data_IF_278109296723
#
_entry.id   IF_278109296723
#
_cell.length_a   1.000
_cell.length_b   1.000
_cell.length_c   1.000
_cell.angle_alpha   90.00
_cell.angle_beta   90.00
_cell.angle_gamma   90.00
#
_symmetry.space_group_name_H-M   'P 1'
#
loop_
_entity.id
_entity.type
_entity.pdbx_description
1 polymer ?
#
# COMPACT_ATOMS: atom_id res chain seq x y z
N UNK A 1 24.15 3.33 -11.45
CA UNK A 1 23.97 3.50 -9.86
C UNK A 1 22.54 3.92 -9.86
N UNK A 2 21.86 2.15 -9.39
CA UNK A 2 20.21 2.21 -9.29
C UNK A 2 19.88 3.14 -8.24
N UNK A 3 19.46 4.03 -8.05
CA UNK A 3 19.08 5.03 -7.21
C UNK A 3 17.75 4.53 -6.31
N UNK A 4 17.75 3.94 -5.38
CA UNK A 4 16.20 3.47 -4.60
C UNK A 4 16.02 4.27 -3.29
N UNK A 5 15.03 4.74 -3.47
CA UNK A 5 14.49 5.67 -1.70
C UNK A 5 15.07 4.34 -0.94
N UNK A 6 15.69 4.72 0.13
CA UNK A 6 15.15 3.97 1.56
C UNK A 6 14.74 4.65 2.86
N UNK A 7 15.13 6.84 2.34
CA UNK A 7 14.06 7.29 3.28
C UNK A 7 13.24 8.26 2.32
N UNK A 8 12.06 9.30 2.68
CA UNK A 8 11.55 10.05 1.90
C UNK A 8 10.73 10.82 2.78
N UNK A 9 10.15 11.76 2.50
CA UNK A 9 10.00 13.07 3.57
C UNK A 9 9.12 13.78 2.67
N UNK A 10 7.90 14.13 2.80
CA UNK A 10 6.98 14.61 2.26
C UNK A 10 5.99 15.87 3.37
N UNK A 11 4.66 16.62 2.71
CA UNK A 11 4.01 17.00 3.59
C UNK A 11 3.10 16.36 3.12
N UNK A 12 2.05 15.78 4.26
CA UNK A 12 0.79 15.10 3.80
C UNK A 12 -0.67 16.75 4.07
N UNK A 13 -1.10 16.58 3.40
CA UNK A 13 -2.46 18.04 3.68
C UNK A 13 -4.18 17.04 3.37
N UNK A 14 -5.03 16.92 4.39
CA UNK A 14 -5.95 16.46 4.55
C UNK A 14 -7.31 17.98 4.49
N UNK A 15 -8.02 17.72 3.75
CA UNK A 15 -9.54 18.16 4.22
C UNK A 15 -9.77 18.43 6.04
N UNK A 16 -9.28 19.31 6.62
CA UNK A 16 -10.04 19.81 8.32
C UNK A 16 -11.52 19.27 8.25
N UNK A 17 -12.62 20.09 7.52
CA UNK A 17 -13.83 19.74 7.53
C UNK A 17 -14.19 18.54 7.40
N UNK A 18 -13.93 17.45 6.45
CA UNK A 18 -14.23 16.40 5.96
C UNK A 18 -13.17 15.29 7.98
N UNK A 19 -12.30 15.63 7.67
CA UNK A 19 -11.35 15.13 9.14
C UNK A 19 -12.14 15.49 10.51
N UNK A 20 -12.76 16.68 10.88
CA UNK A 20 -13.71 16.55 12.06
C UNK A 20 -15.51 16.15 11.57
N UNK A 21 -15.76 15.86 10.12
CA UNK A 21 -16.82 15.27 10.43
C UNK A 21 -16.97 13.97 10.80
N UNK A 22 -15.90 13.43 9.68
CA UNK A 22 -15.52 12.07 10.15
C UNK A 22 -14.99 11.74 11.70
N UNK A 23 -14.50 12.48 12.39
CA UNK A 23 -14.28 11.69 13.75
C UNK A 23 -15.77 12.07 14.71
N UNK A 24 -16.19 12.92 14.24
CA UNK A 24 -18.02 13.19 14.91
C UNK A 24 -18.55 12.21 14.98
N UNK A 25 -18.56 11.66 13.02
CA UNK A 25 -19.51 10.63 12.91
C UNK A 25 -18.97 9.15 13.62
N UNK A 26 -17.67 8.58 13.84
CA UNK A 26 -16.85 7.41 14.17
C UNK A 26 -17.65 7.82 15.86
N UNK A 27 -17.57 9.03 16.24
CA UNK A 27 -17.43 9.42 17.55
C UNK A 27 -18.90 8.95 18.76
N UNK A 28 -19.70 8.67 17.78
CA UNK A 28 -21.24 8.94 17.77
C UNK A 28 -21.71 7.29 17.54
N UNK A 29 -21.00 6.65 17.12
CA UNK A 29 -21.30 5.58 16.55
C UNK A 29 -21.11 4.38 18.35
N UNK A 30 -22.23 3.53 18.19
CA UNK A 30 -21.88 3.00 20.09
C UNK A 30 -21.46 1.85 20.18
N UNK A 31 -21.12 0.99 18.54
CA UNK A 31 -20.37 -0.14 18.59
C UNK A 31 -18.87 0.24 18.63
N UNK A 32 -18.05 1.17 18.48
CA UNK A 32 -17.11 1.80 18.08
C UNK A 32 -15.67 1.03 18.92
N UNK A 33 -16.20 0.64 20.48
CA UNK A 33 -14.88 0.46 21.23
C UNK A 33 -15.23 -1.30 20.94
N UNK A 34 -16.21 -2.19 20.46
CA UNK A 34 -15.98 -3.47 20.19
C UNK A 34 -15.56 -3.49 18.71
N UNK A 35 -15.91 -2.75 17.73
CA UNK A 35 -15.23 -2.51 16.38
C UNK A 35 -13.41 -2.09 16.26
N UNK A 36 -12.59 -3.25 16.72
CA UNK A 36 -11.41 -2.73 17.10
C UNK A 36 -10.90 -1.84 15.34
N UNK A 37 -11.18 -2.50 14.73
CA UNK A 37 -10.69 -1.63 12.94
C UNK A 37 -11.38 -0.23 12.90
N UNK A 38 -12.51 0.03 13.72
CA UNK A 38 -12.83 1.31 13.35
C UNK A 38 -12.67 2.16 14.45
N UNK A 39 -11.89 1.53 15.75
CA UNK A 39 -11.72 2.24 16.61
C UNK A 39 -9.85 2.71 16.43
N UNK A 40 -9.55 2.12 15.74
CA UNK A 40 -7.98 2.43 15.14
C UNK A 40 -7.94 3.14 14.38
N UNK A 41 -9.10 3.22 13.00
CA UNK A 41 -9.11 4.19 12.22
C UNK A 41 -9.63 5.62 13.13
N UNK A 42 -10.31 5.47 13.77
CA UNK A 42 -10.93 6.58 14.85
C UNK A 42 -9.56 6.85 15.59
N UNK A 43 -8.57 6.62 16.28
CA UNK A 43 -7.48 6.94 17.14
C UNK A 43 -6.76 7.00 15.74
N UNK A 44 -6.23 7.08 14.83
CA UNK A 44 -5.45 7.32 14.10
C UNK A 44 -5.84 8.84 13.08
N UNK A 45 -7.64 9.07 13.03
CA UNK A 45 -7.70 10.77 12.61
C UNK A 45 -7.43 11.52 13.42
N UNK A 46 -7.53 11.22 15.12
CA UNK A 46 -7.51 11.92 15.84
C UNK A 46 -5.46 12.38 16.10
N UNK A 47 -4.94 11.45 15.63
CA UNK A 47 -3.90 11.45 16.02
C UNK A 47 -3.13 12.45 14.58
N UNK A 48 -3.94 12.36 13.59
CA UNK A 48 -3.50 12.98 12.25
C UNK A 48 -3.97 14.78 12.57
N UNK A 49 -5.76 14.75 13.19
CA UNK A 49 -5.72 16.19 13.66
C UNK A 49 -5.03 17.08 14.72
N UNK A 50 -4.54 16.08 15.27
CA UNK A 50 -3.23 16.63 16.39
C UNK A 50 -2.06 17.55 15.72
N UNK A 51 -1.94 16.36 14.56
CA UNK A 51 -0.56 16.95 13.55
C UNK A 51 -0.87 18.24 12.81
N UNK A 52 -1.73 18.26 12.05
CA UNK A 52 -2.23 19.21 11.10
C UNK A 52 -2.50 20.36 11.50
N UNK A 53 -1.53 21.09 10.98
CA UNK A 53 -2.17 22.38 10.66
C UNK A 53 -3.21 23.30 10.82
N UNK A 54 -3.24 24.47 10.52
CA UNK A 54 -4.86 24.97 10.49
C UNK A 54 -5.10 25.09 9.01
N UNK A 55 -4.06 24.54 8.08
CA UNK A 55 -4.77 24.41 6.62
C UNK A 55 -4.70 22.64 6.15
N UNK A 56 -4.60 21.71 7.30
CA UNK A 56 -4.33 20.81 7.51
C UNK A 56 -3.65 19.88 7.06
N UNK A 57 -2.07 20.98 6.91
CA UNK A 57 -0.62 20.10 6.23
C UNK A 57 0.01 19.77 8.10
N UNK A 58 0.77 18.60 7.29
CA UNK A 58 1.65 17.93 8.36
C UNK A 58 2.37 17.38 7.71
N UNK A 59 4.06 17.18 8.59
CA UNK A 59 5.25 16.24 7.72
C UNK A 59 5.16 14.84 8.24
N UNK A 60 5.54 14.60 7.19
CA UNK A 60 5.83 12.60 7.65
C UNK A 60 7.22 12.57 6.80
N UNK A 61 7.65 11.35 7.47
CA UNK A 61 8.98 10.84 7.34
C UNK A 61 8.84 8.95 6.74
N UNK A 62 9.08 8.98 5.95
CA UNK A 62 9.11 7.68 5.35
C UNK A 62 10.52 7.20 5.89
N UNK A 63 10.40 5.39 6.13
CA UNK A 63 11.60 4.97 6.15
C UNK A 63 11.63 3.44 5.70
N UNK A 64 12.68 2.30 5.27
CA UNK A 64 12.40 1.09 5.71
C UNK A 64 12.26 0.60 6.97
N UNK A 65 11.06 -0.55 7.00
CA UNK A 65 11.38 -0.98 8.76
C UNK A 65 12.81 -1.78 8.73
N UNK A 66 13.79 -1.42 9.76
CA UNK A 66 14.82 -2.27 9.57
C UNK A 66 14.56 -4.11 10.18
N UNK A 67 14.77 -4.80 9.26
CA UNK A 67 14.62 -6.04 9.72
C UNK A 67 15.85 -6.79 10.31
N UNK A 68 16.96 -6.01 9.30
CA UNK A 68 18.53 -6.61 9.87
C UNK A 68 19.27 -5.75 10.35
N UNK A 69 20.44 -5.21 10.62
CA UNK A 69 20.95 -3.88 11.06
C UNK A 69 22.50 -4.72 10.61
N UNK A 70 22.54 -5.94 10.46
CA UNK A 70 23.83 -6.49 9.36
C UNK A 70 24.17 -6.61 8.37
N UNK A 71 24.63 -5.87 7.52
CA UNK A 71 24.86 -6.14 6.31
C UNK A 71 24.20 -6.74 5.41
N UNK A 72 23.01 -6.97 5.52
CA UNK A 72 22.44 -7.24 4.45
C UNK A 72 21.57 -5.72 3.81
N UNK A 73 21.38 -5.50 2.53
CA UNK A 73 20.25 -4.38 1.76
C UNK A 73 19.17 -4.79 2.23
N UNK A 74 18.53 -3.71 2.79
CA UNK A 74 17.01 -3.72 3.35
C UNK A 74 16.02 -3.60 2.86
N UNK A 75 15.36 -4.76 2.59
CA UNK A 75 14.22 -5.05 1.45
C UNK A 75 12.79 -3.97 2.08
N UNK A 76 11.83 -4.47 1.08
CA UNK A 76 10.79 -4.03 1.37
C UNK A 76 10.25 -2.59 1.09
N UNK A 77 9.28 -2.12 1.59
CA UNK A 77 8.36 -0.91 1.51
C UNK A 77 8.86 0.08 2.40
N UNK A 78 8.52 1.60 1.91
CA UNK A 78 8.62 2.40 2.76
C UNK A 78 7.47 2.79 4.05
N UNK A 79 7.80 3.23 5.40
CA UNK A 79 6.80 3.21 6.12
C UNK A 79 6.87 4.75 6.46
N UNK A 80 5.32 4.90 6.87
CA UNK A 80 5.47 6.46 7.54
C UNK A 80 6.25 6.11 9.38
N UNK A 81 6.66 6.83 9.64
CA UNK A 81 6.91 7.00 11.28
C UNK A 81 5.79 7.80 11.86
N UNK A 82 5.09 7.23 12.33
CA UNK A 82 3.41 7.84 12.88
C UNK A 82 2.10 8.01 11.89
N UNK A 83 1.42 8.91 12.54
CA UNK A 83 0.03 8.92 12.12
C UNK A 83 0.53 9.27 10.33
N UNK A 84 -0.40 8.76 9.64
CA UNK A 84 -0.16 8.92 8.05
C UNK A 84 -1.86 8.57 7.35
N UNK A 85 -1.68 9.08 6.67
CA UNK A 85 -2.32 8.86 5.33
C UNK A 85 -2.40 7.30 4.64
N UNK A 86 -0.94 7.20 4.70
CA UNK A 86 -0.73 5.02 4.30
C UNK A 86 -1.41 4.41 5.12
N UNK A 87 -2.08 5.01 6.46
CA UNK A 87 -2.73 3.81 7.45
C UNK A 87 -3.76 3.79 7.15
N UNK A 88 -4.84 4.60 6.55
CA UNK A 88 -5.89 5.07 6.76
C UNK A 88 -6.27 4.21 5.66
N UNK A 89 -7.65 3.62 6.23
CA UNK A 89 -8.40 2.34 5.07
C UNK A 89 -8.72 3.32 4.07
N UNK A 90 -8.89 2.73 2.60
CA UNK A 90 -9.32 3.81 1.31
C UNK A 90 -10.60 4.81 1.42
N UNK A 91 -11.50 4.04 2.08
CA UNK A 91 -12.51 5.33 1.60
C UNK A 91 -12.29 6.26 2.63
N UNK A 92 -11.66 6.76 3.61
CA UNK A 92 -11.72 7.29 4.99
C UNK A 92 -9.90 8.24 4.06
N UNK A 93 -9.39 7.54 3.29
CA UNK A 93 -8.18 8.27 2.49
C UNK A 93 -9.03 9.27 1.48
N UNK A 94 -9.56 8.64 0.85
CA UNK A 94 -10.45 9.02 -0.37
C UNK A 94 -10.87 10.56 -0.06
N UNK A 95 -12.04 10.22 1.03
CA UNK A 95 -12.63 11.41 1.60
C UNK A 95 -11.75 12.52 2.08
N UNK A 96 -10.69 12.29 2.65
CA UNK A 96 -9.57 13.97 3.32
C UNK A 96 -9.22 13.95 2.05
N UNK A 97 -8.60 13.56 0.82
CA UNK A 97 -7.95 14.46 -0.17
C UNK A 97 -9.05 14.60 -1.32
N UNK A 98 -10.23 13.76 -2.16
CA UNK A 98 -10.21 13.61 -3.19
C UNK A 98 -9.97 15.62 -3.70
N UNK A 99 -10.66 16.64 -2.97
CA UNK A 99 -10.58 17.44 -3.63
C UNK A 99 -9.31 18.41 -4.24
N UNK A 100 -8.19 17.69 -3.57
CA UNK A 100 -6.22 18.56 -3.73
C UNK A 100 -5.55 17.54 -4.41
N UNK A 101 -6.08 16.30 -4.97
CA UNK A 101 -5.10 14.82 -5.17
C UNK A 101 -5.29 14.11 -5.98
N UNK A 102 -4.23 13.81 -7.06
CA UNK A 102 -4.36 12.53 -7.70
C UNK A 102 -3.66 11.23 -7.14
N UNK A 103 -4.36 9.92 -7.24
CA UNK A 103 -4.01 9.18 -6.87
C UNK A 103 -3.22 8.21 -8.01
N UNK A 104 -1.69 7.83 -8.17
CA UNK A 104 -0.97 7.00 -8.93
C UNK A 104 -0.52 6.09 -8.42
N UNK A 105 -0.86 5.14 -9.41
CA UNK A 105 -0.29 3.52 -8.87
C UNK A 105 0.08 2.92 -10.39
N UNK A 106 0.33 1.83 -9.66
CA UNK A 106 0.99 0.91 -11.13
C UNK A 106 -0.17 -0.20 -11.11
N UNK A 107 -0.02 -0.27 -12.52
CA UNK A 107 -1.42 -1.10 -12.85
C UNK A 107 -0.69 -2.67 -12.67
N UNK A 108 -1.59 -3.54 -11.85
CA UNK A 108 -1.16 -4.88 -11.59
C UNK A 108 0.36 -5.20 -11.16
N UNK A 109 0.87 -4.36 -10.13
CA UNK A 109 1.77 -4.31 -9.93
C UNK A 109 3.14 -5.73 -9.58
N UNK A 110 2.70 -6.27 -8.47
CA UNK A 110 2.90 -7.01 -8.53
C UNK A 110 3.10 -8.49 -9.24
N UNK A 111 2.37 -9.14 -9.84
CA UNK A 111 2.35 -10.02 -11.25
C UNK A 111 3.13 -9.71 -12.44
N UNK A 112 3.01 -8.24 -12.66
CA UNK A 112 3.61 -7.57 -14.15
C UNK A 112 5.01 -7.37 -13.65
N UNK A 113 5.72 -7.10 -12.04
CA UNK A 113 6.99 -6.83 -11.95
C UNK A 113 7.46 -8.58 -11.60
N UNK A 114 6.57 -9.33 -11.20
CA UNK A 114 7.66 -10.51 -11.33
C UNK A 114 7.38 -11.10 -11.93
N UNK A 115 6.61 -11.23 -13.40
CA UNK A 115 6.47 -11.70 -14.24
C UNK A 115 8.05 -11.19 -15.30
N UNK A 116 8.05 -9.84 -15.47
CA UNK A 116 9.30 -9.14 -15.65
C UNK A 116 10.46 -9.64 -14.98
N UNK A 117 10.83 -10.30 -13.89
CA UNK A 117 12.11 -10.81 -13.37
C UNK A 117 12.02 -12.26 -14.11
N UNK A 118 11.31 -12.81 -13.77
CA UNK A 118 11.59 -14.01 -14.59
C UNK A 118 11.99 -14.40 -15.89
N UNK A 119 10.93 -13.17 -17.00
CA UNK A 119 11.66 -13.19 -18.04
C UNK A 119 12.88 -12.78 -18.18
N UNK A 120 13.68 -11.38 -17.54
CA UNK A 120 15.12 -11.30 -17.02
C UNK A 120 15.98 -12.61 -17.42
N UNK A 121 15.65 -13.17 -16.33
CA UNK A 121 16.30 -14.54 -15.87
C UNK A 121 16.00 -15.81 -16.31
N UNK A 122 15.34 -15.47 -17.92
CA UNK A 122 15.53 -16.47 -18.99
C UNK A 122 14.33 -17.82 -18.14
N UNK A 123 13.14 -17.32 -17.24
CA UNK A 123 12.37 -18.70 -16.92
C UNK A 123 10.98 -17.92 -17.52
N UNK A 124 10.30 -19.37 -18.15
CA UNK A 124 9.42 -19.11 -18.85
C UNK A 124 8.49 -19.35 -17.75
N UNK A 125 7.74 -18.41 -17.54
CA UNK A 125 6.72 -18.90 -16.52
C UNK A 125 4.96 -18.74 -17.09
N UNK A 126 4.12 -19.34 -18.28
CA UNK A 126 3.54 -19.37 -18.88
C UNK A 126 2.32 -18.65 -18.33
N UNK A 127 1.52 -19.03 -17.54
CA UNK A 127 0.62 -18.70 -16.47
C UNK A 127 0.75 -17.61 -16.57
N UNK A 128 1.61 -16.92 -15.54
CA UNK A 128 1.74 -15.88 -14.96
C UNK A 128 1.74 -14.72 -16.45
N UNK A 129 2.40 -15.00 -17.03
CA UNK A 129 2.51 -13.97 -18.21
C UNK A 129 1.14 -13.83 -18.94
N UNK A 130 0.25 -14.92 -19.41
CA UNK A 130 -1.34 -15.01 -19.71
C UNK A 130 -1.52 -14.13 -18.62
N UNK A 131 -1.62 -14.41 -17.63
CA UNK A 131 -1.96 -13.15 -16.55
C UNK A 131 -2.00 -11.85 -16.42
N UNK A 132 -1.09 -11.56 -16.62
CA UNK A 132 -0.63 -10.24 -16.94
C UNK A 132 -1.29 -10.05 -18.68
N UNK A 133 -1.16 -10.53 -19.44
CA UNK A 133 -1.90 -10.16 -20.67
C UNK A 133 -2.91 -9.96 -20.81
N UNK A 134 -3.51 -11.20 -19.79
CA UNK A 134 -5.54 -11.56 -19.90
C UNK A 134 -5.98 -11.53 -18.91
N UNK A 135 -5.72 -10.39 -17.87
CA UNK A 135 -6.15 -10.20 -16.80
C UNK A 135 -7.52 -10.69 -16.64
N UNK A 136 -8.34 -9.65 -17.28
CA UNK A 136 -9.96 -9.81 -17.64
C UNK A 136 -10.48 -11.25 -17.42
N UNK A 137 -10.39 -11.81 -17.81
CA UNK A 137 -10.23 -13.18 -18.21
C UNK A 137 -9.77 -14.25 -16.77
N UNK A 138 -8.83 -14.14 -16.42
CA UNK A 138 -8.66 -14.41 -14.82
C UNK A 138 -10.21 -14.17 -13.48
N UNK A 139 -9.90 -12.88 -14.14
CA UNK A 139 -11.03 -12.28 -12.94
C UNK A 139 -12.36 -12.16 -12.98
N UNK A 140 -12.66 -13.40 -14.15
CA UNK A 140 -14.01 -14.14 -14.56
C UNK A 140 -14.04 -15.42 -13.74
N UNK A 141 -12.63 -16.47 -13.20
CA UNK A 141 -12.96 -16.97 -12.53
C UNK A 141 -12.77 -17.24 -11.10
N UNK A 142 -12.04 -15.92 -11.16
CA UNK A 142 -11.63 -15.75 -9.66
C UNK A 142 -11.15 -14.34 -8.87
N UNK A 143 -11.19 -13.66 -8.15
CA UNK A 143 -11.17 -12.60 -7.57
C UNK A 143 -9.91 -11.75 -7.67
N UNK A 144 -9.55 -10.63 -7.47
CA UNK A 144 -8.08 -10.35 -7.63
C UNK A 144 -7.10 -10.77 -6.34
N UNK A 145 -7.39 -10.98 -5.48
CA UNK A 145 -7.07 -11.06 -3.93
C UNK A 145 -6.71 -12.77 -4.24
N UNK A 146 -7.76 -13.51 -4.71
CA UNK A 146 -7.26 -15.15 -4.67
C UNK A 146 -6.20 -15.04 -6.01
N UNK A 147 -6.26 -14.54 -6.50
CA UNK A 147 -4.89 -14.55 -7.72
C UNK A 147 -3.33 -14.12 -7.02
N UNK A 148 -3.86 -12.71 -6.35
CA UNK A 148 -2.62 -12.47 -5.62
C UNK A 148 -2.26 -13.24 -4.71
N UNK A 149 -3.25 -14.21 -3.65
CA UNK A 149 -2.43 -14.72 -2.53
C UNK A 149 -1.65 -16.42 -3.56
N UNK A 150 -2.26 -16.53 -4.82
CA UNK A 150 -1.91 -17.93 -5.17
C UNK A 150 -0.32 -17.42 -5.70
N UNK A 151 0.00 -16.55 -6.30
CA UNK A 151 1.29 -15.54 -7.22
C UNK A 151 2.23 -15.38 -5.54
N UNK A 152 2.02 -15.48 -4.01
CA UNK A 152 2.23 -15.44 -2.32
C UNK A 152 2.37 -16.92 -2.22
N UNK A 153 2.10 -18.09 -3.58
CA UNK A 153 2.35 -19.53 -2.38
C UNK A 153 1.07 -20.04 -1.98
N UNK A 154 -0.42 -19.29 -1.69
CA UNK A 154 -1.45 -19.36 -0.82
C UNK A 154 -1.61 -21.35 -1.86
N UNK A 155 -1.46 -22.25 -1.36
CA UNK A 155 -1.92 -23.17 -1.44
C UNK A 155 -3.81 -23.51 -2.17
N UNK A 156 -3.72 -23.77 -3.30
CA UNK A 156 -5.37 -23.88 -3.98
C UNK A 156 -5.80 -24.93 -3.10
N UNK A 157 -7.20 -24.40 -2.50
CA UNK A 157 -8.47 -25.35 -1.97
C UNK A 157 -9.02 -26.40 -2.45
N UNK A 158 -8.97 -27.30 -2.03
CA UNK A 158 -9.82 -28.69 -2.88
C UNK A 158 -11.30 -28.34 -3.87
N UNK A 159 -11.54 -26.89 -4.24
CA UNK A 159 -12.58 -26.45 -4.46
C UNK A 159 -12.28 -25.80 -5.74
N UNK A 160 -10.60 -24.88 -5.66
CA UNK A 160 -10.40 -24.78 -7.02
C UNK A 160 -10.26 -24.80 -8.21
N UNK A 161 -10.55 -23.92 -9.02
CA UNK A 161 -10.92 -25.02 -10.40
C UNK A 161 -9.25 -24.66 -11.40
N UNK A 162 -9.26 -25.69 -11.96
CA UNK A 162 -8.15 -25.99 -12.73
C UNK A 162 -7.25 -25.13 -13.63
N UNK A 163 -7.30 -23.83 -13.60
CA UNK A 163 -6.75 -22.68 -14.08
C UNK A 163 -5.94 -21.95 -12.60
N UNK A 164 -6.67 -22.21 -11.36
CA UNK A 164 -6.15 -21.87 -10.32
C UNK A 164 -5.16 -22.71 -9.71
N UNK A 165 -4.98 -24.13 -10.24
CA UNK A 165 -4.32 -24.87 -9.73
C UNK A 165 -2.84 -24.37 -10.67
N UNK A 166 -3.48 -24.70 -11.93
CA UNK A 166 -2.39 -24.65 -13.07
C UNK A 166 -1.37 -23.80 -13.25
N UNK A 167 -1.85 -22.27 -12.46
CA UNK A 167 -1.33 -20.68 -11.80
C UNK A 167 -0.43 -21.47 -10.85
N UNK A 168 -0.93 -21.59 -9.92
CA UNK A 168 0.32 -21.85 -8.81
C UNK A 168 0.81 -22.85 -8.98
N UNK A 169 0.73 -23.69 -9.31
CA UNK A 169 2.34 -24.74 -10.13
C UNK A 169 2.87 -24.35 -10.50
N UNK A 170 2.50 -23.37 -11.75
CA UNK A 170 3.68 -22.79 -12.57
C UNK A 170 5.16 -21.66 -12.01
N UNK A 171 3.69 -21.06 -11.51
CA UNK A 171 4.53 -19.71 -10.41
C UNK A 171 5.48 -20.56 -9.50
N UNK A 172 5.21 -21.49 -8.63
CA UNK A 172 5.91 -22.36 -7.42
C UNK A 172 6.76 -22.77 -8.27
N UNK A 173 6.81 -23.55 -9.42
CA UNK A 173 8.12 -23.97 -10.18
C UNK A 173 8.81 -23.24 -10.71
N UNK A 174 8.39 -21.95 -11.34
CA UNK A 174 9.31 -20.99 -11.73
C UNK A 174 10.24 -19.91 -10.89
N UNK A 175 9.74 -19.66 -9.60
CA UNK A 175 10.28 -19.54 -8.19
C UNK A 175 10.88 -20.26 -7.61
N UNK A 176 11.14 -21.38 -7.25
CA UNK A 176 12.28 -22.44 -7.05
C UNK A 176 13.18 -22.26 -7.82
N UNK A 177 13.31 -22.48 -8.81
CA UNK A 177 14.21 -22.29 -10.21
C UNK A 177 14.62 -20.86 -10.30
N UNK A 178 13.99 -19.71 -9.44
CA UNK A 178 14.91 -18.30 -9.60
C UNK A 178 15.17 -18.34 -8.08
N UNK A 179 15.21 -19.02 -7.21
CA UNK A 179 15.29 -18.52 -5.68
C UNK A 179 16.72 -19.81 -5.62
N UNK A 180 16.92 -20.68 -6.43
CA UNK A 180 18.09 -21.59 -6.75
C UNK A 180 19.23 -20.48 -7.02
N UNK A 181 19.26 -19.63 -7.84
CA UNK A 181 20.40 -18.60 -8.40
C UNK A 181 20.97 -17.62 -7.04
N UNK A 182 22.26 -17.62 -7.13
CA UNK A 182 22.96 -16.67 -5.91
C UNK A 182 22.33 -15.33 -5.29
N UNK A 183 22.07 -14.73 -6.24
CA UNK A 183 21.57 -13.67 -6.01
C UNK A 183 19.68 -13.44 -5.75
N UNK A 184 19.31 -14.04 -5.69
CA UNK A 184 17.99 -14.27 -5.04
C UNK A 184 17.41 -15.56 -3.85
N UNK A 185 18.79 -15.95 -4.08
CA UNK A 185 18.53 -17.11 -2.80
C UNK A 185 18.59 -16.07 -1.28
N UNK A 186 19.02 -15.19 -1.52
CA UNK A 186 19.14 -14.17 -0.15
C UNK A 186 17.35 -14.14 0.28
N UNK A 187 16.39 -13.77 -0.66
CA UNK A 187 15.13 -14.03 -0.17
C UNK A 187 14.66 -14.87 0.30
N UNK A 188 15.31 -16.23 -0.01
CA UNK A 188 15.02 -17.40 0.77
C UNK A 188 15.20 -17.46 1.88
N UNK A 189 16.03 -17.42 2.08
CA UNK A 189 16.93 -17.31 3.39
C UNK A 189 16.10 -16.38 4.27
N UNK A 190 16.13 -15.29 3.86
CA UNK A 190 14.83 -14.52 4.90
C UNK A 190 13.90 -14.73 5.10
N UNK A 191 12.76 -15.60 4.08
CA UNK A 191 12.29 -16.38 4.31
C UNK A 191 11.86 -17.19 4.99
N UNK A 192 13.00 -18.04 5.26
CA UNK A 192 13.06 -19.17 5.93
C UNK A 192 13.23 -18.58 7.47
N UNK A 193 13.63 -17.44 7.60
CA UNK A 193 13.68 -17.50 9.33
C UNK A 193 12.78 -16.23 9.40
N UNK A 194 11.44 -15.73 8.14
CA UNK A 194 10.64 -14.71 8.76
C UNK A 194 9.09 -15.68 8.69
N UNK A 195 8.94 -16.21 7.97
CA UNK A 195 7.69 -17.57 8.02
C UNK A 195 8.38 -18.91 6.87
N UNK A 196 8.73 -19.58 8.00
CA UNK A 196 9.17 -21.19 7.59
C UNK A 196 8.23 -22.14 6.85
N UNK A 197 6.91 -21.53 7.48
CA UNK A 197 5.78 -22.48 6.59
C UNK A 197 5.58 -21.75 4.86
N UNK A 198 5.64 -20.84 5.02
CA UNK A 198 5.70 -20.20 3.66
C UNK A 198 6.99 -19.52 3.14
N UNK A 199 8.19 -19.84 2.98
CA UNK A 199 9.11 -19.12 2.33
C UNK A 199 9.59 -18.87 1.18
N UNK A 200 8.57 -19.45 0.43
CA UNK A 200 8.65 -19.35 -1.32
C UNK A 200 7.54 -17.89 -1.66
N UNK A 201 6.74 -18.05 -0.91
CA UNK A 201 5.35 -16.93 -0.80
C UNK A 201 5.87 -16.03 -0.27
N UNK A 202 6.88 -15.76 1.26
CA UNK A 202 7.32 -14.68 1.32
C UNK A 202 8.51 -14.10 0.67
N UNK A 203 9.41 -14.82 -0.31
CA UNK A 203 10.37 -14.68 -0.81
C UNK A 203 9.92 -13.41 -2.27
N UNK A 204 8.76 -14.43 -2.92
CA UNK A 204 7.97 -13.93 -3.77
C UNK A 204 7.47 -12.29 -3.66
N UNK A 205 6.60 -12.45 -2.51
CA UNK A 205 6.51 -10.90 -2.18
C UNK A 205 7.59 -9.89 -1.69
N UNK A 206 8.43 -10.25 -1.16
CA UNK A 206 9.74 -9.34 -0.74
C UNK A 206 10.26 -8.80 -2.28
N UNK A 207 10.71 -10.15 -3.06
CA UNK A 207 10.85 -9.35 -4.21
C UNK A 207 10.06 -8.59 -4.84
N UNK A 208 8.93 -9.06 -5.35
CA UNK A 208 7.73 -7.90 -5.92
C UNK A 208 7.95 -6.69 -5.21
N UNK A 209 8.16 -6.35 -3.59
CA UNK A 209 8.00 -5.35 -2.60
C UNK A 209 9.25 -4.20 -3.13
N UNK A 210 10.05 -4.59 -3.31
CA UNK A 210 11.27 -4.10 -3.84
C UNK A 210 11.41 -3.78 -5.32
N UNK A 211 11.05 -4.66 -6.12
CA UNK A 211 10.52 -3.83 -7.67
C UNK A 211 9.78 -2.97 -7.41
N UNK A 212 8.77 -2.97 -6.69
CA UNK A 212 7.65 -1.72 -6.88
C UNK A 212 8.78 -0.89 -6.28
N UNK A 213 9.44 -0.50 -5.27
CA UNK A 213 9.71 0.48 -4.39
C UNK A 213 10.91 1.04 -6.07
N UNK A 214 11.50 0.06 -6.56
CA UNK A 214 12.35 0.87 -7.16
C UNK A 214 11.77 1.50 -7.90
N UNK A 215 10.56 0.96 -8.56
CA UNK A 215 10.11 1.27 -9.68
C UNK A 215 9.21 2.81 -9.27
N UNK A 216 8.51 2.89 -8.35
CA UNK A 216 7.83 3.99 -7.75
C UNK A 216 8.54 4.96 -7.83
N UNK A 217 10.10 4.65 -6.95
CA UNK A 217 10.92 5.61 -6.38
C UNK A 217 11.58 6.90 -7.95
N UNK A 218 11.78 5.63 -8.58
CA UNK A 218 12.31 6.66 -10.27
C UNK A 218 10.82 7.21 -10.81
N UNK A 219 9.32 6.53 -10.87
CA UNK A 219 8.38 7.27 -11.35
C UNK A 219 8.36 8.87 -10.20
N UNK A 220 8.13 9.04 -8.80
CA UNK A 220 8.24 10.14 -8.26
C UNK A 220 9.37 11.07 -8.80
N UNK A 221 10.58 10.52 -9.01
CA UNK A 221 11.66 11.64 -8.62
C UNK A 221 11.15 12.40 -9.88
N UNK A 222 11.12 11.82 -11.17
CA UNK A 222 10.93 12.69 -12.59
C UNK A 222 10.03 13.57 -12.38
N UNK A 223 8.48 12.69 -11.88
CA UNK A 223 7.16 13.83 -11.51
C UNK A 223 7.38 15.04 -10.58
N UNK A 224 8.41 14.61 -9.81
CA UNK A 224 8.87 15.74 -8.90
C UNK A 224 9.67 16.64 -9.25
N UNK A 225 11.11 16.58 -10.37
CA UNK A 225 11.57 17.43 -11.15
C UNK A 225 11.00 17.87 -12.17
N UNK A 226 9.80 17.72 -12.81
CA UNK A 226 8.68 18.63 -13.12
C UNK A 226 7.91 19.25 -12.48
N UNK A 227 7.96 19.66 -10.74
CA UNK A 227 7.58 20.49 -9.63
C UNK A 227 6.25 20.21 -9.21
N UNK A 228 5.87 18.43 -9.61
CA UNK A 228 4.65 18.28 -8.99
C UNK A 228 5.27 17.76 -7.36
N UNK A 229 4.22 17.98 -7.00
CA UNK A 229 4.46 17.81 -5.30
C UNK A 229 3.93 16.37 -4.91
N UNK A 230 4.53 15.34 -4.83
CA UNK A 230 4.36 14.14 -3.92
C UNK A 230 4.33 14.21 -2.89
N UNK A 231 3.26 13.68 -2.49
CA UNK A 231 2.74 13.43 -0.93
C UNK A 231 3.20 11.77 -0.55
N UNK A 232 1.85 11.41 0.02
CA UNK A 232 1.83 9.87 0.85
C UNK A 232 2.66 8.67 -0.65
N UNK A 233 3.04 7.98 0.22
CA UNK A 233 3.40 6.78 -0.60
C UNK A 233 1.90 5.88 -0.24
N UNK A 234 1.90 5.11 -1.12
CA UNK A 234 0.59 3.95 -1.01
C UNK A 234 0.99 2.68 -1.52
N UNK A 235 1.99 1.81 -0.85
CA UNK A 235 2.18 0.72 -1.72
C UNK A 235 2.68 1.03 -2.87
N UNK A 236 2.56 0.50 -3.83
CA UNK A 236 2.51 0.73 -5.42
C UNK A 236 1.96 1.95 -5.88
N UNK A 237 2.08 3.14 -4.74
CA UNK A 237 1.21 4.06 -6.11
C UNK A 237 1.93 5.39 -5.36
N UNK A 238 1.43 6.31 -5.37
CA UNK A 238 1.78 7.71 -4.89
C UNK A 238 0.31 8.87 -4.69
N UNK A 239 0.08 10.04 -4.18
CA UNK A 239 -0.36 11.03 -4.13
C UNK A 239 0.13 11.81 -4.69
N UNK A 240 -0.26 12.64 -5.24
CA UNK A 240 0.30 14.16 -6.15
C UNK A 240 -0.71 15.28 -5.87
N UNK A 241 -0.18 15.94 -4.67
CA UNK A 241 -1.30 17.09 -4.54
C UNK A 241 -1.28 18.23 -6.21
N UNK A 242 -2.03 17.92 -6.73
CA UNK A 242 -2.14 17.94 -8.37
C UNK A 242 -3.78 17.59 -8.21
N UNK A 243 -4.62 17.63 -9.17
CA UNK A 243 -5.56 16.85 -9.88
C UNK A 243 -5.13 17.21 -11.05
N UNK A 244 -4.70 17.85 -11.81
CA UNK A 244 -4.29 18.27 -12.96
C UNK A 244 -2.90 17.28 -13.37
N UNK A 245 -2.71 16.40 -12.93
CA UNK A 245 -1.17 15.57 -13.52
C UNK A 245 -1.29 14.79 -15.02
N UNK A 246 -0.72 15.46 -16.31
CA UNK A 246 -0.47 15.19 -17.32
C UNK A 246 -0.27 14.21 -17.31
N UNK A 247 -1.37 13.81 -18.41
CA UNK A 247 -0.73 12.40 -18.93
C UNK A 247 0.39 12.07 -19.63
N UNK A 248 0.89 12.73 -20.35
CA UNK A 248 1.94 13.30 -21.24
C UNK A 248 2.93 12.89 -19.81
N UNK A 249 2.99 13.44 -18.77
CA UNK A 249 4.07 13.26 -17.57
C UNK A 249 4.51 11.44 -17.66
N UNK A 250 3.19 11.16 -17.49
CA UNK A 250 2.67 9.58 -16.38
C UNK A 250 3.51 8.69 -17.66
N UNK A 251 3.73 8.67 -19.04
CA UNK A 251 3.78 8.16 -20.09
C UNK A 251 5.86 8.46 -20.27
N UNK A 252 6.25 9.69 -20.05
CA UNK A 252 7.56 9.99 -19.59
C UNK A 252 7.97 9.47 -18.70
N UNK A 253 7.33 9.70 -17.36
CA UNK A 253 7.96 8.66 -16.07
C UNK A 253 8.12 7.12 -16.42
N UNK A 254 7.08 6.47 -17.20
CA UNK A 254 6.97 4.87 -17.31
C UNK A 254 8.26 5.09 -18.26
N UNK A 255 8.85 5.92 -19.05
CA UNK A 255 9.82 5.77 -20.15
C UNK A 255 11.47 6.02 -18.84
N UNK A 256 11.26 6.64 -18.43
CA UNK A 256 12.07 6.68 -17.56
C UNK A 256 12.40 5.69 -16.53
N UNK A 257 11.43 5.10 -15.91
CA UNK A 257 11.29 4.02 -14.86
C UNK A 257 12.01 2.95 -15.94
N UNK A 258 11.83 2.45 -17.25
CA UNK A 258 12.46 1.48 -17.82
C UNK A 258 13.77 1.97 -18.08
N UNK A 259 13.76 2.89 -18.71
CA UNK A 259 15.52 3.53 -18.62
C UNK A 259 16.63 3.21 -17.48
N UNK A 260 15.78 3.46 -16.61
CA UNK A 260 16.57 3.28 -15.58
C UNK A 260 16.87 1.75 -14.86
N UNK A 261 15.85 1.04 -14.83
CA UNK A 261 15.44 -0.05 -14.09
C UNK A 261 15.05 -1.33 -15.02
N UNK A 262 15.21 -1.13 -15.90
CA UNK A 262 14.82 -1.94 -17.45
C UNK A 262 13.06 -2.70 -16.69
N UNK A 263 12.63 -2.40 -16.03
CA UNK A 263 11.07 -2.48 -15.64
C UNK A 263 9.96 -1.59 -16.42
N UNK A 264 9.20 -2.34 -17.33
CA UNK A 264 8.18 -1.55 -17.90
C UNK A 264 6.65 -1.63 -17.06
N UNK A 265 6.13 -0.07 -16.53
CA UNK A 265 5.29 -0.50 -15.73
C UNK A 265 4.02 0.79 -16.39
N UNK A 266 2.85 0.60 -15.93
CA UNK A 266 1.90 1.14 -16.56
C UNK A 266 1.20 2.11 -14.97
N UNK A 267 1.19 3.15 -15.30
CA UNK A 267 0.93 3.92 -14.43
C UNK A 267 -0.66 4.56 -14.51
N UNK A 268 -1.41 4.39 -13.65
CA UNK A 268 -2.82 5.26 -14.20
C UNK A 268 -3.67 5.54 -12.79
N UNK A 269 -4.30 6.99 -13.34
CA UNK A 269 -5.40 7.39 -12.03
C UNK A 269 -6.04 7.03 -11.85
N UNK A 270 -6.31 6.80 -10.00
CA UNK A 270 -7.34 5.68 -9.33
C UNK A 270 -8.25 7.05 -8.93
N UNK A 271 -9.81 6.93 -9.23
CA UNK A 271 -10.93 7.73 -8.80
C UNK A 271 -11.03 8.15 -7.28
N UNK A 272 -10.56 9.25 -7.02
CA UNK A 272 -10.70 9.40 -5.18
C UNK A 272 -12.20 9.87 -4.54
N UNK A 273 -12.98 10.01 -6.02
CA UNK A 273 -14.40 10.71 -5.58
C UNK A 273 -15.09 9.73 -5.08
N UNK A 274 -15.09 8.52 -5.44
CA UNK A 274 -15.84 7.01 -5.67
C UNK A 274 -15.44 6.71 -4.35
N UNK A 275 -16.12 7.07 -3.04
CA UNK A 275 -16.64 6.73 -1.28
C UNK A 275 -17.88 6.83 -0.97
N UNK A 276 -18.25 5.57 -0.32
CA UNK A 276 -19.74 5.95 0.46
C UNK A 276 -19.72 7.32 1.38
N UNK A 277 -19.76 8.17 0.89
CA UNK A 277 -20.26 8.90 1.94
C UNK A 277 -21.12 9.06 3.00
N UNK A 278 -22.17 8.28 3.18
CA UNK A 278 -22.87 8.37 4.40
C UNK A 278 -22.21 7.27 4.93
N UNK A 279 -21.44 6.49 5.03
CA UNK A 279 -20.82 5.32 5.66
C UNK A 279 -19.26 6.10 6.35
N UNK A 280 -18.51 7.29 5.32
CA UNK A 280 -18.02 8.05 6.01
C UNK A 280 -18.46 9.13 6.85
N UNK A 281 -19.31 10.01 6.62
CA UNK A 281 -19.71 11.14 7.47
C UNK A 281 -20.87 11.00 7.66
N UNK A 282 -21.68 9.95 8.05
CA UNK A 282 -23.05 9.93 8.59
C UNK A 282 -24.04 10.28 7.60
N UNK A 283 -25.09 10.11 7.70
CA UNK A 283 -26.10 10.94 7.26
C UNK A 283 -26.01 12.50 7.14
N UNK A 284 -26.47 13.27 6.03
CA UNK A 284 -26.54 14.73 6.29
C UNK A 284 -27.15 14.89 7.05
N UNK A 285 -26.43 16.54 7.99
CA UNK A 285 -27.33 16.83 8.83
C UNK A 285 -28.67 17.72 8.40
N UNK A 286 -29.70 17.07 8.93
CA UNK A 286 -31.02 18.35 8.44
C UNK A 286 -30.28 19.61 8.54
N UNK A 287 -31.19 20.63 7.63
CA UNK A 287 -30.46 21.83 7.39
C UNK A 287 -30.78 22.96 8.79
N UNK A 288 -30.66 22.57 9.81
CA UNK A 288 -31.65 23.28 11.39
C UNK A 288 -30.64 22.93 12.52
N UNK A 289 -28.91 22.64 12.72
CA UNK A 289 -27.87 22.39 13.70
C UNK A 289 -26.74 22.94 13.28
N UNK A 290 -26.77 24.55 13.56
CA UNK A 290 -25.64 25.17 13.41
C UNK A 290 -25.47 24.85 15.15
N UNK A 291 -24.76 24.03 15.71
CA UNK A 291 -23.91 24.14 16.88
C UNK A 291 -22.63 24.57 17.27
N UNK A 292 -22.57 25.38 17.86
CA UNK A 292 -21.25 25.95 18.36
C UNK A 292 -20.19 25.03 19.44
N UNK A 293 -19.07 24.71 18.49
CA UNK A 293 -18.22 24.01 19.36
C UNK A 293 -17.55 25.09 20.80
N UNK A 294 -18.06 24.35 21.78
CA UNK A 294 -17.42 24.55 23.08
C UNK A 294 -15.92 23.60 22.95
N UNK A 295 -14.72 23.92 23.00
CA UNK A 295 -13.28 23.28 23.53
C UNK A 295 -13.49 23.06 24.37
N UNK A 296 -13.61 21.42 25.41
CA UNK A 296 -13.42 20.58 26.50
C UNK A 296 -11.97 20.37 26.55
N UNK A 297 -11.17 20.88 27.05
CA UNK A 297 -9.73 20.38 27.47
C UNK A 297 -10.07 18.90 28.49
N UNK A 298 -9.26 17.62 28.52
CA UNK A 298 -8.48 16.94 28.96
C UNK A 298 -7.39 16.26 28.88
N UNK A 299 -6.65 16.53 29.80
CA UNK A 299 -5.07 16.51 30.22
C UNK A 299 -5.13 14.87 30.62
N UNK A 300 -4.53 14.17 30.53
CA UNK A 300 -3.85 13.08 31.03
C UNK A 300 -4.23 11.92 29.79
N UNK A 301 -3.32 11.03 29.32
CA UNK A 301 -2.74 9.93 29.20
C UNK A 301 -1.38 10.03 27.91
N UNK A 302 -0.37 10.10 28.59
CA UNK A 302 0.44 10.37 27.94
C UNK A 302 1.73 8.70 28.28
N UNK A 303 1.09 8.16 28.81
CA UNK A 303 2.23 7.07 29.24
C UNK A 303 2.19 5.57 28.80
N UNK A 304 0.89 5.58 28.45
CA UNK A 304 0.34 3.95 27.98
C UNK A 304 0.53 4.13 26.13
N UNK A 305 0.89 4.89 25.75
CA UNK A 305 0.88 5.68 24.43
C UNK A 305 2.29 4.68 23.52
N UNK A 306 3.20 4.43 24.46
CA UNK A 306 4.30 4.09 23.19
C UNK A 306 4.25 2.74 23.21
N UNK A 307 4.02 1.95 24.05
CA UNK A 307 4.01 0.47 24.39
C UNK A 307 2.47 -0.13 23.17
N UNK A 308 1.70 0.69 22.73
CA UNK A 308 1.02 0.62 21.79
C UNK A 308 1.20 0.69 20.50
N UNK A 309 2.32 1.43 20.31
CA UNK A 309 2.56 1.90 18.20
C UNK A 309 3.54 0.50 18.10
N UNK A 310 4.09 0.11 19.10
CA UNK A 310 5.02 -1.61 18.82
C UNK A 310 4.51 -2.12 18.44
N UNK A 311 3.28 -2.65 18.96
CA UNK A 311 1.57 -3.41 18.88
C UNK A 311 1.50 -3.48 17.66
N UNK A 312 0.36 -1.55 17.62
CA UNK A 312 0.19 -2.07 16.07
C UNK A 312 0.29 -1.80 14.60
N UNK A 313 2.14 -1.69 15.08
CA UNK A 313 2.82 -1.32 13.84
C UNK A 313 2.96 -3.10 13.42
N UNK A 314 3.05 -4.18 14.40
CA UNK A 314 3.21 -5.78 14.12
C UNK A 314 1.70 -6.01 13.49
N UNK A 315 0.96 -5.65 14.22
CA UNK A 315 -0.90 -5.56 13.90
C UNK A 315 -1.04 -5.04 12.49
N UNK A 316 -0.62 -4.23 12.03
CA UNK A 316 -1.04 -3.35 10.50
C UNK A 316 -0.09 -4.76 9.87
N UNK A 317 1.29 -5.06 10.10
CA UNK A 317 1.79 -6.11 9.55
C UNK A 317 1.06 -7.56 9.26
N UNK A 318 0.61 -7.67 10.30
CA UNK A 318 -0.43 -9.14 10.39
C UNK A 318 -1.53 -8.81 9.93
N UNK A 319 -2.47 -7.70 9.78
CA UNK A 319 -3.77 -7.55 9.08
C UNK A 319 -3.66 -7.54 7.43
N UNK A 320 -2.53 -7.24 6.80
CA UNK A 320 -2.21 -6.99 5.53
C UNK A 320 -2.15 -8.66 5.12
N UNK A 321 -1.30 -9.50 6.17
CA UNK A 321 -0.99 -10.71 6.19
C UNK A 321 -2.44 -11.20 6.05
N UNK A 322 -3.27 -11.27 7.41
CA UNK A 322 -5.10 -11.50 7.05
C UNK A 322 -5.55 -11.62 5.61
N UNK A 323 -5.46 -10.09 5.45
CA UNK A 323 -6.39 -9.61 4.00
C UNK A 323 -6.09 -10.47 2.72
N UNK A 324 -4.65 -11.33 2.73
CA UNK A 324 -3.81 -11.61 1.84
C UNK A 324 -3.66 -13.41 1.95
N UNK A 325 -4.59 -13.78 2.80
CA UNK A 325 -4.57 -15.28 3.17
C UNK A 325 -3.59 -15.78 4.09
N UNK A 326 -3.04 -15.24 4.81
CA UNK A 326 -2.03 -15.43 5.70
C UNK A 326 -2.70 -15.51 7.04
N UNK A 327 -2.96 -17.17 7.52
CA UNK A 327 -3.38 -17.47 8.30
C UNK A 327 -2.05 -18.71 8.88
N UNK A 328 -1.35 -17.93 10.05
CA UNK A 328 -0.20 -18.31 9.97
C UNK A 328 -1.01 -20.05 11.08
#
# INVERSE_FOLDING_TARGET
MVFILDKYKCTERVSVPNMNRMIKHLGKQPDLKSDEKKYNEFQLLKKIKKRAGKDGSYEVNFSLKDYDTANTRALGRLYPAGASLQYLCKEYRKALVHQEYTDIDIKNAHPSLINQVFKKENIECKMLNEYVENRDKYLEVANKTEWTALLNNRVPNESASDLEKEYWNDIISCATKLFDRPYYNTYLEKGEKKNPTNKIGWAISQLATDKERETVSYAMMYLKSLGYKISTLIHDGFLVQDLNVKEEHLRDAEARVFEATGFRIELVRKPLNNFNREEVFGPEPDSEEEEDDGVGGDADVASAVLAGLAAAARDVCHYYQKDMGWHG
#
